data_IF_756657930365
#
_entry.id   IF_756657930365
#
_cell.length_a   1.000
_cell.length_b   1.000
_cell.length_c   1.000
_cell.angle_alpha   90.00
_cell.angle_beta   90.00
_cell.angle_gamma   90.00
#
_symmetry.space_group_name_H-M   'P 1'
#
loop_
_entity.id
_entity.type
_entity.pdbx_description
1 polymer ?
#
# COMPACT_ATOMS: atom_id res chain seq x y z
N UNK A 1 -12.09 26.45 12.66
CA UNK A 1 -11.41 25.44 13.51
C UNK A 1 -11.43 24.65 14.29
N UNK A 2 -11.58 25.36 15.52
CA UNK A 2 -12.07 25.17 17.37
C UNK A 2 -12.60 23.76 17.76
N UNK A 3 -12.08 22.67 17.00
CA UNK A 3 -12.46 21.28 17.49
C UNK A 3 -11.36 20.45 17.43
N UNK A 4 -10.56 20.32 18.36
CA UNK A 4 -8.88 19.57 18.10
C UNK A 4 -8.89 18.29 17.22
N UNK A 5 -10.05 17.82 16.76
CA UNK A 5 -9.79 16.66 15.71
C UNK A 5 -10.15 17.46 14.38
N UNK A 6 -10.64 18.48 14.32
CA UNK A 6 -10.57 18.98 13.02
C UNK A 6 -9.50 19.87 12.68
N UNK A 7 -8.33 20.05 13.66
CA UNK A 7 -7.42 20.88 13.67
C UNK A 7 -6.45 19.45 13.23
N UNK A 8 -6.38 18.53 13.63
CA UNK A 8 -5.84 16.73 13.61
C UNK A 8 -5.71 16.69 12.00
N UNK A 9 -7.26 16.61 11.49
CA UNK A 9 -7.04 16.49 10.12
C UNK A 9 -7.02 17.23 9.29
N UNK A 10 -6.76 18.85 9.82
CA UNK A 10 -6.57 19.76 8.63
C UNK A 10 -4.81 19.95 8.58
N UNK A 11 -4.21 19.32 9.31
CA UNK A 11 -2.86 18.75 9.54
C UNK A 11 -1.93 17.88 8.48
N UNK A 12 -3.31 16.75 8.91
CA UNK A 12 -3.14 15.63 8.57
C UNK A 12 -2.79 15.63 6.60
N UNK A 13 -4.22 16.67 6.29
CA UNK A 13 -4.56 16.76 4.89
C UNK A 13 -3.54 18.17 4.24
N UNK A 14 -2.70 18.79 5.24
CA UNK A 14 -1.97 19.69 4.79
C UNK A 14 -0.79 19.34 4.00
N UNK A 15 -0.27 17.76 4.62
CA UNK A 15 0.85 17.16 4.61
C UNK A 15 0.68 16.17 3.04
N UNK A 16 -0.47 15.69 3.09
CA UNK A 16 -0.82 14.71 1.91
C UNK A 16 -2.25 14.36 1.87
N UNK A 17 -2.89 14.30 0.61
CA UNK A 17 -3.95 13.50 0.10
C UNK A 17 -4.40 12.78 0.77
N UNK A 18 -5.87 12.34 1.38
CA UNK A 18 -6.09 11.23 1.95
C UNK A 18 -7.59 10.94 1.79
N UNK A 19 -8.39 9.86 2.15
CA UNK A 19 -9.59 9.37 1.60
C UNK A 19 -9.96 9.19 3.01
N UNK A 20 -11.64 9.30 3.56
CA UNK A 20 -12.15 8.71 4.63
C UNK A 20 -11.89 7.82 5.51
N UNK A 21 -11.29 6.55 4.97
CA UNK A 21 -10.81 5.52 5.24
C UNK A 21 -9.60 5.51 6.17
N UNK A 22 -8.48 5.85 5.23
CA UNK A 22 -6.94 6.44 5.67
C UNK A 22 -7.14 7.47 7.39
N UNK A 23 -8.15 8.52 6.96
CA UNK A 23 -8.05 9.26 7.80
C UNK A 23 -8.60 8.46 9.11
N UNK A 24 -9.78 7.73 8.92
CA UNK A 24 -10.45 6.96 10.15
C UNK A 24 -9.10 5.87 10.80
N UNK A 25 -8.51 5.38 10.09
CA UNK A 25 -7.46 4.71 10.69
C UNK A 25 -6.65 5.82 11.41
N UNK A 26 -5.50 6.13 10.55
CA UNK A 26 -4.40 7.04 11.36
C UNK A 26 -5.37 7.81 12.52
N UNK A 27 -6.32 8.11 12.61
CA UNK A 27 -6.58 9.05 13.85
C UNK A 27 -8.09 8.28 15.00
N UNK A 28 -7.72 6.97 14.62
CA UNK A 28 -8.80 5.34 15.43
C UNK A 28 -9.93 6.48 15.64
N UNK A 29 -10.65 6.40 14.15
CA UNK A 29 -11.87 7.23 14.52
C UNK A 29 -13.11 6.01 13.46
N UNK A 30 -14.29 6.62 13.43
CA UNK A 30 -14.85 5.98 12.71
C UNK A 30 -15.27 6.97 11.59
N UNK A 31 -15.19 5.91 10.22
CA UNK A 31 -15.56 6.55 8.89
C UNK A 31 -16.81 7.72 9.13
N UNK A 32 -18.19 7.42 9.96
CA UNK A 32 -18.79 8.75 9.93
C UNK A 32 -18.57 10.02 10.77
N UNK A 33 -17.77 9.65 11.95
CA UNK A 33 -16.92 10.62 12.67
C UNK A 33 -16.07 11.81 11.77
N UNK A 34 -15.30 10.78 10.95
CA UNK A 34 -14.73 11.69 9.95
C UNK A 34 -15.26 11.95 9.42
N UNK A 35 -16.03 11.88 8.66
CA UNK A 35 -16.96 12.33 7.08
C UNK A 35 -17.61 13.73 7.77
N UNK A 36 -17.99 13.83 8.79
CA UNK A 36 -18.96 14.90 9.34
C UNK A 36 -17.42 16.26 9.61
N UNK A 37 -16.41 15.68 10.18
CA UNK A 37 -15.28 17.19 10.21
C UNK A 37 -15.29 17.38 9.09
N UNK A 38 -15.18 16.34 8.14
CA UNK A 38 -14.68 16.83 6.57
C UNK A 38 -15.04 17.19 5.85
N UNK A 39 -16.97 17.35 6.15
CA UNK A 39 -17.93 18.38 5.43
C UNK A 39 -17.51 19.82 6.19
N UNK A 40 -17.42 19.88 7.28
CA UNK A 40 -17.47 21.42 7.93
C UNK A 40 -16.28 21.93 7.55
N UNK A 41 -15.01 20.91 7.08
CA UNK A 41 -13.58 21.45 6.78
C UNK A 41 -13.52 21.76 5.17
N UNK A 42 -14.71 21.05 4.28
CA UNK A 42 -15.20 21.60 3.34
C UNK A 42 -15.76 23.23 2.68
N UNK A 43 -16.44 23.12 3.99
CA UNK A 43 -17.84 24.23 4.08
C UNK A 43 -17.13 25.15 4.50
N UNK A 44 -15.87 25.22 5.10
CA UNK A 44 -15.07 26.68 5.47
C UNK A 44 -14.03 26.82 4.06
N UNK A 45 -13.79 26.45 3.65
CA UNK A 45 -12.79 26.68 1.99
C UNK A 45 -11.64 25.86 2.59
N UNK A 46 -11.51 25.31 4.08
CA UNK A 46 -9.88 24.41 4.44
C UNK A 46 -9.23 23.53 3.65
N UNK A 47 -10.27 22.39 2.89
CA UNK A 47 -10.14 21.18 2.03
C UNK A 47 -10.70 21.20 1.37
N UNK A 48 -10.08 20.63 -0.25
CA UNK A 48 -10.46 20.45 -1.41
C UNK A 48 -10.68 18.69 -1.43
N UNK A 49 -11.73 18.61 -2.41
CA UNK A 49 -12.09 17.20 -2.77
C UNK A 49 -12.04 17.10 -3.72
N UNK A 50 -11.51 15.69 -4.42
CA UNK A 50 -11.56 15.05 -6.02
C UNK A 50 -11.86 13.47 -5.75
N UNK A 51 -12.89 13.07 -6.45
CA UNK A 51 -13.21 11.53 -6.69
C UNK A 51 -12.26 10.97 -7.40
N UNK A 52 -11.64 9.76 -6.95
CA UNK A 52 -10.74 8.71 -7.93
C UNK A 52 -11.72 7.17 -7.90
N UNK A 53 -12.28 6.97 -8.68
CA UNK A 53 -13.14 5.87 -8.77
C UNK A 53 -14.46 6.04 -7.85
N UNK A 54 -14.23 5.02 -6.89
CA UNK A 54 -15.36 4.73 -5.64
C UNK A 54 -15.10 5.54 -4.74
N UNK A 55 -14.24 6.14 -4.20
CA UNK A 55 -13.46 7.17 -3.25
C UNK A 55 -13.15 8.41 -3.62
N UNK A 56 -13.49 9.36 -2.65
CA UNK A 56 -13.11 10.65 -2.28
C UNK A 56 -12.36 11.31 -1.86
N UNK A 57 -11.16 11.58 -2.07
CA UNK A 57 -9.69 11.96 -1.90
C UNK A 57 -9.90 13.43 -1.34
N UNK A 58 -9.34 14.05 0.04
CA UNK A 58 -9.41 15.26 0.40
C UNK A 58 -7.79 15.55 0.65
N UNK A 59 -7.73 17.00 0.58
CA UNK A 59 -6.19 17.77 0.68
C UNK A 59 -6.81 19.02 1.40
N UNK A 60 -5.86 19.64 1.92
CA UNK A 60 -5.73 21.10 2.36
C UNK A 60 -5.75 22.14 1.05
N UNK A 61 -6.20 23.29 0.73
CA UNK A 61 -6.71 23.80 -0.72
C UNK A 61 -5.52 24.46 -0.28
N UNK A 62 -4.73 25.55 -1.25
CA UNK A 62 -3.74 25.68 -1.79
C UNK A 62 -3.54 27.18 -2.21
N UNK A 63 -4.15 27.65 -0.67
CA UNK A 63 -4.50 29.60 -1.28
C UNK A 63 -3.49 29.67 0.02
N UNK A 64 -2.91 31.20 -0.14
CA UNK A 64 -2.22 31.71 0.75
C UNK A 64 -2.30 32.04 2.34
N UNK A 65 -3.87 32.05 2.63
CA UNK A 65 -4.43 31.59 3.92
C UNK A 65 -4.40 30.76 4.65
N UNK A 66 -4.20 29.78 3.35
CA UNK A 66 -4.33 28.20 4.33
C UNK A 66 -2.78 27.84 4.62
N UNK A 67 -1.75 28.18 3.54
CA UNK A 67 -0.18 27.44 4.11
C UNK A 67 -0.15 28.48 5.05
N UNK A 68 -0.60 29.68 5.38
CA UNK A 68 -0.08 30.29 6.69
C UNK A 68 -0.83 29.64 7.80
N UNK A 69 -1.92 29.20 7.73
CA UNK A 69 -2.99 28.40 8.84
C UNK A 69 -1.84 26.89 9.21
N UNK A 70 -1.62 26.48 8.04
CA UNK A 70 -0.93 25.55 8.22
C UNK A 70 0.50 25.70 9.01
N UNK A 71 1.46 26.57 8.84
CA UNK A 71 2.26 27.18 9.25
C UNK A 71 2.53 27.30 11.00
N UNK A 72 0.58 27.77 11.40
CA UNK A 72 0.77 27.98 12.37
C UNK A 72 -0.01 26.60 13.25
N UNK A 73 -0.76 25.95 12.48
CA UNK A 73 -1.29 24.34 13.27
C UNK A 73 0.13 23.61 13.27
N UNK A 74 1.58 24.07 12.24
CA UNK A 74 2.70 23.41 12.39
C UNK A 74 3.00 23.52 13.81
N UNK A 75 3.61 24.76 14.21
CA UNK A 75 4.01 24.78 15.35
C UNK A 75 3.55 24.77 16.55
N UNK A 76 1.88 24.61 16.82
CA UNK A 76 1.03 24.41 17.66
C UNK A 76 1.15 22.79 18.05
N UNK A 77 1.07 22.12 16.90
CA UNK A 77 1.36 20.54 16.84
C UNK A 77 2.97 20.27 17.10
N UNK A 78 3.78 20.57 16.67
CA UNK A 78 5.00 20.47 17.53
C UNK A 78 5.12 20.55 18.94
N UNK A 79 4.24 21.70 19.47
CA UNK A 79 4.49 22.23 21.04
C UNK A 79 3.36 20.74 21.86
N UNK A 80 2.19 20.70 20.87
CA UNK A 80 1.44 19.78 22.04
C UNK A 80 1.64 18.53 21.49
N UNK A 81 2.27 17.77 20.59
CA UNK A 81 2.50 16.20 20.60
C UNK A 81 4.06 16.03 19.80
N UNK A 82 4.75 16.52 20.96
CA UNK A 82 6.53 16.27 20.38
C UNK A 82 7.02 15.05 19.64
N UNK A 83 5.59 14.06 20.39
CA UNK A 83 6.11 12.19 20.10
C UNK A 83 5.57 11.59 18.84
N UNK A 84 4.02 12.60 18.42
CA UNK A 84 3.07 12.13 17.54
C UNK A 84 3.75 12.82 16.12
N UNK A 85 4.62 13.39 15.71
CA UNK A 85 5.18 14.06 14.51
C UNK A 85 5.86 12.75 14.13
N UNK A 86 4.95 12.07 13.72
CA UNK A 86 5.16 10.60 13.37
C UNK A 86 5.23 10.72 11.56
N UNK A 87 6.66 10.75 11.54
CA UNK A 87 6.75 10.68 10.05
C UNK A 87 5.81 9.94 9.04
N UNK A 88 4.85 10.29 8.66
CA UNK A 88 3.16 9.97 8.02
C UNK A 88 4.24 9.09 6.75
N UNK A 89 5.43 9.60 5.92
CA UNK A 89 6.08 9.20 4.92
C UNK A 89 7.04 7.71 5.84
N UNK A 90 7.88 7.98 6.79
CA UNK A 90 8.32 6.76 7.26
C UNK A 90 7.35 5.52 7.79
N UNK A 91 6.41 5.90 8.16
CA UNK A 91 5.12 4.81 8.46
C UNK A 91 4.34 4.18 7.30
N UNK A 92 4.47 4.85 6.39
CA UNK A 92 3.67 4.50 5.23
C UNK A 92 4.33 3.14 4.33
N UNK A 93 5.88 3.79 4.50
CA UNK A 93 7.16 2.60 3.95
C UNK A 93 7.29 1.70 4.65
N UNK A 94 7.08 1.68 5.94
CA UNK A 94 7.54 0.61 6.96
C UNK A 94 6.08 -0.35 6.68
N UNK A 95 4.63 0.41 6.89
CA UNK A 95 3.71 -0.61 6.67
C UNK A 95 3.71 -1.71 5.33
N UNK A 96 4.46 -0.82 4.30
CA UNK A 96 4.70 -1.13 2.87
C UNK A 96 5.84 -2.10 2.75
N UNK A 97 6.78 -2.36 4.02
CA UNK A 97 8.00 -3.34 3.86
C UNK A 97 7.33 -4.63 4.83
N UNK A 98 6.36 -4.34 5.81
CA UNK A 98 5.78 -5.37 6.03
C UNK A 98 4.92 -6.49 5.02
N UNK A 99 4.29 -5.43 4.60
CA UNK A 99 3.22 -6.12 3.36
C UNK A 99 4.05 -6.57 2.41
N UNK A 100 5.38 -6.34 1.96
CA UNK A 100 6.22 -6.98 0.91
C UNK A 100 6.71 -8.39 1.93
N UNK A 101 6.51 -8.24 3.00
CA UNK A 101 7.43 -9.27 4.27
C UNK A 101 6.52 -10.51 3.91
N UNK A 102 4.94 -10.10 4.19
CA UNK A 102 4.41 -11.19 4.39
C UNK A 102 3.92 -11.75 3.15
N UNK A 103 4.08 -10.68 2.19
CA UNK A 103 3.53 -12.18 0.86
C UNK A 103 4.95 -12.90 0.11
N UNK A 104 6.41 -12.12 0.51
CA UNK A 104 7.47 -12.85 0.01
C UNK A 104 7.42 -13.93 0.86
N UNK A 105 7.18 -13.93 2.28
CA UNK A 105 8.05 -15.21 3.41
C UNK A 105 6.51 -16.67 3.23
N UNK A 106 5.58 -16.35 2.21
CA UNK A 106 4.77 -17.70 2.16
C UNK A 106 4.35 -17.22 0.59
N UNK A 107 4.98 -17.30 -0.75
CA UNK A 107 4.84 -17.16 -1.96
C UNK A 107 3.29 -18.12 -2.15
N UNK A 108 3.38 -19.46 -1.84
CA UNK A 108 1.99 -20.73 -1.86
C UNK A 108 0.54 -19.56 -1.89
N UNK A 109 0.71 -18.89 -0.93
CA UNK A 109 -0.47 -18.24 -0.50
C UNK A 109 -0.90 -17.26 -1.42
N UNK A 110 -2.22 -16.85 -1.55
CA UNK A 110 -2.65 -15.90 -2.36
C UNK A 110 -3.27 -15.02 -1.83
N UNK A 111 -2.71 -13.87 -1.01
CA UNK A 111 -3.15 -12.68 -0.51
C UNK A 111 -3.66 -11.92 -1.33
N UNK A 112 -5.61 -11.19 -1.41
CA UNK A 112 -5.67 -10.23 -2.15
C UNK A 112 -5.16 -8.78 -2.18
N UNK A 113 -5.04 -7.98 -2.84
CA UNK A 113 -5.39 -6.78 -2.43
C UNK A 113 -6.11 -6.11 -1.11
N UNK A 114 -7.38 -6.33 -1.57
CA UNK A 114 -8.63 -6.47 -0.50
C UNK A 114 -8.45 -6.73 0.88
N UNK A 115 -7.85 -8.00 1.19
CA UNK A 115 -6.97 -8.30 2.47
C UNK A 115 -6.32 -7.81 2.89
N UNK A 116 -5.34 -7.35 2.65
CA UNK A 116 -4.37 -6.34 2.70
C UNK A 116 -4.58 -4.78 3.51
N UNK A 117 -5.48 -4.45 1.98
CA UNK A 117 -5.92 -3.03 2.45
C UNK A 117 -6.80 -3.63 3.41
N UNK A 118 -7.36 -3.97 4.33
CA UNK A 118 -8.16 -4.22 5.04
C UNK A 118 -7.15 -4.84 6.53
N UNK A 119 -6.01 -5.40 6.47
CA UNK A 119 -5.27 -5.40 7.40
C UNK A 119 -3.75 -4.51 8.00
N UNK A 120 -3.86 -3.47 6.71
CA UNK A 120 -3.05 -2.72 7.08
C UNK A 120 -4.01 -1.01 7.17
N UNK A 121 -4.96 -1.56 7.06
CA UNK A 121 -5.85 -0.25 7.46
C UNK A 121 -5.72 0.55 6.45
N UNK A 122 -5.37 0.66 5.05
CA UNK A 122 -4.93 1.29 3.73
C UNK A 122 -5.46 1.01 2.57
N UNK A 123 -6.48 1.98 2.25
CA UNK A 123 -6.96 1.68 0.78
C UNK A 123 -6.30 0.72 -0.38
N UNK A 124 -7.27 0.22 -1.14
CA UNK A 124 -6.42 -0.62 -2.31
C UNK A 124 -5.45 0.38 -2.89
N UNK A 125 -6.25 1.54 -3.19
CA UNK A 125 -5.67 2.43 -4.80
C UNK A 125 -4.24 2.97 -3.47
N UNK A 126 -4.00 3.41 -2.12
CA UNK A 126 -2.86 4.13 -1.96
C UNK A 126 -1.88 2.79 -1.53
N UNK A 127 -2.65 1.64 -0.86
CA UNK A 127 -1.42 0.18 -0.94
C UNK A 127 -0.56 0.12 -2.75
N UNK A 128 -1.72 0.32 -3.46
CA UNK A 128 -1.06 0.08 -4.77
C UNK A 128 -0.20 0.64 -5.31
N UNK A 129 -0.33 2.48 -4.71
CA UNK A 129 0.71 3.73 -5.49
C UNK A 129 1.65 3.43 -4.46
N UNK A 130 1.63 3.87 -2.96
CA UNK A 130 3.01 3.00 -1.97
C UNK A 130 4.00 2.36 -2.10
N UNK A 131 3.30 0.99 -2.51
CA UNK A 131 4.18 -0.21 -3.26
C UNK A 131 5.25 -0.27 -4.06
N UNK A 132 4.16 0.73 -5.64
CA UNK A 132 4.90 1.17 -6.56
C UNK A 132 6.16 2.23 -6.17
N UNK A 133 6.03 3.01 -5.38
CA UNK A 133 7.00 3.72 -5.15
C UNK A 133 8.06 3.60 -4.38
N UNK A 134 7.87 2.82 -3.49
CA UNK A 134 8.90 2.12 -2.32
C UNK A 134 9.43 1.14 -3.88
N UNK A 135 9.34 0.16 -4.12
CA UNK A 135 9.96 -1.16 -5.22
C UNK A 135 9.85 -1.07 -6.63
N UNK A 136 9.38 0.09 -6.83
CA UNK A 136 9.18 0.71 -8.29
C UNK A 136 8.45 -0.04 -9.46
N UNK A 137 7.67 -1.24 -8.86
CA UNK A 137 6.77 -1.96 -9.41
C UNK A 137 6.20 -2.36 -8.84
N UNK A 138 4.73 -3.00 -9.46
CA UNK A 138 3.06 -3.60 -9.05
C UNK A 138 3.68 -4.53 -8.32
N UNK A 139 2.78 -4.77 -6.77
CA UNK A 139 2.68 -6.00 -6.35
C UNK A 139 2.65 -7.19 -7.27
N UNK A 140 1.99 -7.21 -8.24
CA UNK A 140 1.42 -8.75 -9.45
C UNK A 140 2.94 -8.57 -9.59
N UNK A 141 3.53 -7.54 -10.20
CA UNK A 141 4.75 -7.79 -10.82
C UNK A 141 6.07 -7.96 -10.40
N UNK A 142 5.71 -7.85 -8.96
CA UNK A 142 7.17 -8.42 -7.93
C UNK A 142 6.79 -9.33 -7.05
N UNK A 143 5.94 -9.53 -7.27
CA UNK A 143 4.82 -11.21 -6.78
C UNK A 143 5.64 -12.25 -7.55
N UNK A 144 4.98 -12.32 -9.11
CA UNK A 144 5.56 -12.67 -10.50
C UNK A 144 6.89 -13.29 -10.63
N UNK A 145 7.78 -11.56 -10.18
CA UNK A 145 9.54 -12.11 -9.86
C UNK A 145 9.73 -13.40 -9.08
N UNK A 146 9.78 -13.03 -7.35
CA UNK A 146 9.81 -13.69 -6.60
C UNK A 146 9.37 -14.98 -6.78
N UNK A 147 8.28 -15.46 -7.13
CA UNK A 147 7.73 -16.65 -7.49
C UNK A 147 8.56 -17.61 -8.94
N UNK A 148 9.28 -16.55 -9.58
CA UNK A 148 10.02 -17.63 -10.56
C UNK A 148 10.98 -17.58 -10.10
N UNK A 149 11.79 -16.54 -9.36
CA UNK A 149 13.39 -17.03 -8.59
C UNK A 149 12.97 -18.30 -7.67
N UNK A 150 12.10 -18.15 -6.58
CA UNK A 150 11.71 -19.28 -5.86
C UNK A 150 11.69 -21.01 -6.94
N UNK A 151 10.98 -20.82 -7.92
CA UNK A 151 10.76 -21.65 -8.68
C UNK A 151 11.95 -22.17 -9.54
N UNK A 152 13.16 -21.21 -9.57
CA UNK A 152 14.14 -21.30 -10.51
C UNK A 152 15.31 -22.38 -9.42
N UNK A 153 15.03 -21.82 -8.33
CA UNK A 153 15.70 -22.08 -7.19
C UNK A 153 15.80 -23.84 -6.91
N UNK A 154 13.97 -24.37 -7.04
CA UNK A 154 13.67 -25.18 -6.44
C UNK A 154 14.22 -26.16 -7.38
N UNK A 155 13.50 -25.94 -8.60
CA UNK A 155 13.91 -27.24 -10.11
C UNK A 155 15.56 -27.17 -9.73
N UNK A 156 16.19 -26.47 -8.93
CA UNK A 156 17.62 -27.05 -9.12
C UNK A 156 18.05 -27.78 -8.10
N UNK A 157 17.61 -27.60 -6.91
CA UNK A 157 17.58 -28.00 -5.59
C UNK A 157 16.84 -29.16 -5.00
N UNK A 158 16.06 -29.72 -5.98
CA UNK A 158 14.98 -30.68 -5.77
C UNK A 158 14.70 -31.38 -6.81
N UNK A 159 14.38 -32.90 -6.41
CA UNK A 159 13.23 -33.65 -7.40
C UNK A 159 12.20 -33.47 -7.48
N UNK A 160 11.51 -32.45 -6.93
CA UNK A 160 10.20 -32.51 -7.29
C UNK A 160 9.62 -32.41 -8.29
N UNK A 161 8.18 -32.81 -8.74
CA UNK A 161 7.89 -32.73 -9.92
C UNK A 161 7.34 -31.09 -10.18
N UNK A 162 7.02 -30.60 -11.86
CA UNK A 162 7.02 -29.58 -12.07
C UNK A 162 6.01 -28.97 -11.83
N UNK A 163 4.87 -29.87 -11.51
CA UNK A 163 3.10 -29.54 -10.88
C UNK A 163 3.44 -29.37 -9.21
N UNK A 164 4.37 -30.16 -8.06
CA UNK A 164 4.22 -29.95 -7.39
C UNK A 164 4.78 -29.01 -6.62
N UNK A 165 6.74 -27.94 -7.98
CA UNK A 165 6.94 -26.60 -7.96
C UNK A 165 5.72 -25.92 -7.87
N UNK A 166 5.36 -26.00 -9.00
CA UNK A 166 3.64 -24.64 -9.58
C UNK A 166 3.24 -24.44 -8.00
N UNK A 167 2.73 -25.59 -7.59
CA UNK A 167 2.00 -25.13 -6.47
C UNK A 167 2.64 -24.84 -5.25
N UNK A 168 3.90 -24.95 -4.72
CA UNK A 168 5.03 -24.48 -3.82
C UNK A 168 4.83 -22.94 -4.08
N UNK A 169 4.96 -22.32 -5.26
CA UNK A 169 4.95 -21.33 -5.46
C UNK A 169 3.91 -20.17 -5.98
N UNK A 170 2.75 -21.00 -5.75
CA UNK A 170 1.42 -21.02 -5.99
C UNK A 170 0.80 -20.26 -6.75
N UNK A 171 0.87 -21.20 -7.70
CA UNK A 171 0.12 -21.50 -9.32
C UNK A 171 -0.30 -22.59 -9.18
N UNK A 172 -1.46 -22.57 -9.53
CA UNK A 172 -2.87 -23.13 -8.90
C UNK A 172 -2.95 -24.37 -10.59
N UNK A 173 -2.30 -23.88 -11.36
CA UNK A 173 -2.11 -24.47 -12.94
C UNK A 173 -1.12 -24.81 -13.26
N UNK A 174 -0.44 -26.47 -13.74
CA UNK A 174 1.05 -26.30 -14.07
C UNK A 174 1.06 -25.67 -15.18
N UNK A 175 0.01 -25.57 -16.01
CA UNK A 175 0.57 -25.04 -17.58
C UNK A 175 0.23 -23.19 -17.21
N UNK A 176 0.02 -22.62 -16.04
CA UNK A 176 -0.13 -21.21 -16.01
C UNK A 176 1.23 -20.98 -15.45
N UNK A 177 1.73 -21.82 -14.80
CA UNK A 177 3.37 -21.95 -14.23
C UNK A 177 4.12 -21.83 -15.46
N UNK A 178 3.92 -23.03 -16.38
CA UNK A 178 5.22 -23.07 -17.64
C UNK A 178 5.00 -21.80 -18.21
N UNK A 179 4.32 -21.44 -18.84
CA UNK A 179 3.75 -20.21 -19.55
C UNK A 179 4.48 -18.75 -18.90
N UNK A 180 4.36 -18.68 -17.15
CA UNK A 180 4.89 -17.49 -16.91
C UNK A 180 6.17 -17.87 -16.70
N UNK A 181 6.84 -19.15 -16.53
CA UNK A 181 8.18 -19.35 -15.89
C UNK A 181 9.03 -19.36 -17.88
N UNK A 182 8.17 -19.69 -18.82
CA UNK A 182 8.92 -19.32 -20.16
C UNK A 182 8.79 -18.07 -20.30
N UNK A 183 8.09 -17.25 -19.87
CA UNK A 183 8.34 -15.55 -20.10
C UNK A 183 9.19 -15.10 -19.54
N UNK A 184 9.48 -15.83 -18.23
CA UNK A 184 10.37 -14.68 -17.69
C UNK A 184 12.08 -15.51 -18.09
N UNK A 185 12.25 -16.68 -18.10
CA UNK A 185 13.68 -17.35 -18.54
C UNK A 185 13.69 -18.23 -20.26
N UNK A 186 12.76 -17.66 -21.01
CA UNK A 186 13.06 -18.18 -22.07
C UNK A 186 12.79 -19.61 -22.56
N UNK A 187 12.74 -20.51 -21.27
CA UNK A 187 13.00 -21.69 -21.76
C UNK A 187 12.00 -22.54 -20.69
N UNK A 188 11.73 -23.57 -21.11
CA UNK A 188 10.19 -24.62 -20.30
C UNK A 188 11.52 -24.84 -18.71
N UNK A 189 10.74 -25.00 -18.01
CA UNK A 189 10.81 -25.79 -16.42
C UNK A 189 11.90 -26.73 -16.45
N UNK A 190 11.70 -27.62 -17.81
CA UNK A 190 12.53 -29.04 -17.79
C UNK A 190 13.69 -28.66 -18.28
N UNK A 191 13.30 -28.04 -19.33
CA UNK A 191 14.74 -27.62 -19.99
C UNK A 191 15.61 -26.96 -19.30
N UNK A 192 14.82 -25.91 -17.80
CA UNK A 192 16.05 -25.65 -17.03
C UNK A 192 17.08 -26.31 -16.46
N UNK A 193 15.99 -27.25 -15.99
CA UNK A 193 16.40 -28.32 -15.03
C UNK A 193 17.65 -28.42 -15.62
N UNK A 194 17.22 -29.41 -16.74
CA UNK A 194 18.05 -30.20 -17.69
C UNK A 194 19.56 -29.77 -17.93
N UNK A 195 19.25 -28.47 -18.40
CA UNK A 195 20.58 -27.81 -18.78
C UNK A 195 21.53 -27.60 -17.49
N UNK A 196 21.36 -26.92 -16.31
CA UNK A 196 22.04 -26.64 -15.36
C UNK A 196 22.06 -27.92 -13.95
N UNK A 197 21.33 -28.82 -13.94
CA UNK A 197 21.40 -29.81 -12.67
C UNK A 197 22.48 -30.94 -13.63
#
# INVERSE_FOLDING_TARGET
LGDPTRVRIFWLLSHREECVINIAALLEMSSPAVSHHLRSLAQSGLIESRRCGKEVYYKAGDTVQIKLLHEIVEQVMQIACPEKTVDFQASQEQIIRHVHDELTNNLAERVTIEELSRKYLMNTTTLKRCFKQVYGETIAAHMKKHRMEEAASLLLKTQNDIAAIAQAVGYESQSRFTAAFKETYGELPTEYRRKRS
#
